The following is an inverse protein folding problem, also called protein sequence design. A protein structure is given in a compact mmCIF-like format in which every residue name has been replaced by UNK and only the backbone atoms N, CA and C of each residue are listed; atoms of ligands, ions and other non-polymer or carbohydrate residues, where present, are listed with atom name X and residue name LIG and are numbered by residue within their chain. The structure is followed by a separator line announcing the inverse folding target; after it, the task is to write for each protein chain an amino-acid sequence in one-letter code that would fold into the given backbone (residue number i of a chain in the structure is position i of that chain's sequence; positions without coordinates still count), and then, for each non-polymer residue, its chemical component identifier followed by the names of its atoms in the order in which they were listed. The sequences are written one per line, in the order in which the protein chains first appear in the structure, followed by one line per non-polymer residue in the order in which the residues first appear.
data_IF_599280815481
#
_entry.id   IF_599280815481
#
_cell.length_a   1.000
_cell.length_b   1.000
_cell.length_c   1.000
_cell.angle_alpha   90.00
_cell.angle_beta   90.00
_cell.angle_gamma   90.00
#
_symmetry.space_group_name_H-M   'P 1'
#
loop_
_entity.id
_entity.type
_entity.pdbx_description
1 polymer ?
#
# COMPACT_ATOMS: atom_id res chain seq x y z
N UNK A 1 6.97 -19.10 -9.25
CA UNK A 1 7.86 -18.12 -9.06
C UNK A 1 7.55 -16.90 -8.11
N UNK A 2 7.79 -17.13 -6.40
CA UNK A 2 7.85 -15.79 -6.04
C UNK A 2 8.25 -14.99 -6.12
N UNK A 3 7.50 -13.46 -6.91
CA UNK A 3 8.20 -12.34 -7.04
C UNK A 3 8.63 -12.05 -6.65
N UNK A 4 10.38 -11.51 -6.50
CA UNK A 4 11.56 -10.82 -5.99
C UNK A 4 11.03 -10.13 -5.09
N UNK A 5 9.91 -9.03 -4.97
CA UNK A 5 9.75 -8.19 -4.24
C UNK A 5 8.99 -8.82 -2.88
N UNK A 6 8.01 -9.54 -3.25
CA UNK A 6 7.60 -10.52 -1.87
C UNK A 6 8.74 -11.09 -0.80
N UNK A 7 9.70 -11.20 -1.60
CA UNK A 7 11.13 -11.98 -0.48
C UNK A 7 12.01 -10.62 0.26
N UNK A 8 11.40 -9.49 -0.38
CA UNK A 8 12.35 -8.20 0.38
C UNK A 8 11.71 -7.88 1.55
N UNK A 9 10.63 -7.73 1.28
CA UNK A 9 9.26 -6.56 1.94
C UNK A 9 9.93 -7.08 3.07
N UNK A 10 9.88 -8.48 4.28
CA UNK A 10 9.94 -8.57 5.55
C UNK A 10 11.20 -7.75 5.84
N UNK A 11 12.17 -7.74 4.96
CA UNK A 11 13.94 -7.19 5.42
C UNK A 11 13.87 -5.55 4.82
N UNK A 12 12.36 -4.71 5.06
CA UNK A 12 12.78 -3.23 4.65
C UNK A 12 12.33 -2.71 5.78
N UNK A 13 12.67 -1.26 6.10
CA UNK A 13 12.15 -0.38 7.50
C UNK A 13 11.26 0.36 6.54
N UNK A 14 11.31 0.67 5.44
CA UNK A 14 10.24 1.74 4.62
C UNK A 14 10.05 1.68 2.89
N UNK A 15 8.93 1.42 2.95
CA UNK A 15 8.59 1.57 1.72
C UNK A 15 8.16 3.06 1.35
N UNK A 16 8.40 3.18 0.07
CA UNK A 16 8.42 4.61 -0.85
C UNK A 16 7.74 4.08 -1.72
N UNK A 17 6.25 4.54 -1.82
CA UNK A 17 5.97 4.04 -2.88
C UNK A 17 4.83 5.33 -3.34
N UNK A 18 4.36 5.54 -4.89
CA UNK A 18 3.43 5.69 -5.39
C UNK A 18 2.07 5.38 -5.49
N UNK A 19 1.62 5.15 -6.85
CA UNK A 19 0.09 4.54 -7.32
C UNK A 19 0.43 2.59 -7.25
N UNK A 20 1.47 2.19 -6.83
CA UNK A 20 1.84 0.49 -6.97
C UNK A 20 1.18 0.04 -6.00
N UNK A 21 0.69 -1.21 -6.49
CA UNK A 21 -0.38 -1.96 -5.23
C UNK A 21 0.34 -2.80 -4.66
N UNK A 22 1.54 -2.81 -4.32
CA UNK A 22 2.42 -3.34 -3.17
C UNK A 22 2.46 -2.50 -1.66
N UNK A 23 1.39 -1.23 -2.09
CA UNK A 23 1.79 -0.56 -0.99
C UNK A 23 0.45 -1.15 -0.44
N UNK A 24 -0.91 -2.11 -0.44
CA UNK A 24 -1.52 -2.64 -0.27
C UNK A 24 -1.37 -4.05 0.55
N UNK A 25 0.10 -4.55 -0.14
CA UNK A 25 0.37 -5.60 0.45
C UNK A 25 1.60 -5.47 2.24
N UNK A 26 2.31 -4.62 1.44
CA UNK A 26 2.91 -4.21 3.03
C UNK A 26 1.79 -3.10 4.07
N UNK A 27 0.74 -3.24 4.16
CA UNK A 27 -0.17 -3.11 5.14
C UNK A 27 -0.29 -4.54 6.41
N UNK A 28 0.01 -5.29 5.75
CA UNK A 28 0.16 -6.51 6.15
C UNK A 28 1.32 -6.95 7.31
N UNK A 29 2.29 -5.95 7.27
CA UNK A 29 3.82 -5.75 7.90
C UNK A 29 3.67 -4.83 8.68
N UNK A 30 2.99 -4.78 9.75
CA UNK A 30 3.34 -4.02 10.62
C UNK A 30 4.38 -2.91 11.16
N UNK A 31 5.92 -3.64 10.69
CA UNK A 31 6.97 -3.33 10.97
C UNK A 31 7.87 -2.00 9.93
N UNK A 32 6.82 -2.44 8.90
CA UNK A 32 7.23 -1.91 7.54
C UNK A 32 6.67 -0.22 7.52
N UNK A 33 7.72 0.89 7.87
CA UNK A 33 7.02 2.30 7.19
C UNK A 33 5.94 2.59 5.62
N UNK A 34 5.95 3.48 5.82
CA UNK A 34 4.71 3.28 4.53
C UNK A 34 5.18 5.00 4.37
N UNK A 35 5.78 5.71 2.81
CA UNK A 35 5.13 6.86 2.70
C UNK A 35 4.90 6.50 1.09
N UNK A 36 3.71 7.60 0.74
CA UNK A 36 3.31 7.46 -0.28
C UNK A 36 3.69 9.14 -1.27
N UNK A 37 4.76 8.89 -2.32
CA UNK A 37 5.18 10.22 -2.74
C UNK A 37 4.56 10.45 -4.75
N UNK A 38 3.06 10.49 -4.36
CA UNK A 38 2.34 10.89 -5.37
C UNK A 38 3.14 11.91 -6.39
N UNK A 39 4.16 11.85 -6.61
CA UNK A 39 4.99 13.68 -6.61
C UNK A 39 4.22 14.65 -8.73
N UNK A 40 3.31 13.40 -9.53
CA UNK A 40 2.85 13.14 -10.41
C UNK A 40 1.47 13.34 -10.98
N UNK A 41 0.92 13.37 -9.31
CA UNK A 41 -0.61 12.94 -9.64
C UNK A 41 -1.41 13.71 -10.84
N UNK A 42 -1.37 14.62 -10.34
CA UNK A 42 -1.95 15.46 -11.55
C UNK A 42 -2.23 15.23 -12.46
N UNK A 43 -0.96 15.12 -13.09
CA UNK A 43 -0.64 14.17 -14.58
C UNK A 43 -0.76 12.92 -14.66
N UNK A 44 -1.07 12.07 -13.84
CA UNK A 44 -1.28 10.70 -13.68
C UNK A 44 -2.56 10.28 -13.64
N UNK A 45 -3.63 11.27 -13.38
CA UNK A 45 -5.04 11.25 -13.30
C UNK A 45 -5.13 12.01 -14.77
N UNK A 46 -4.84 12.82 -15.54
CA UNK A 46 -5.13 13.23 -16.71
C UNK A 46 -4.65 12.33 -17.22
N UNK A 47 -3.93 11.34 -17.56
CA UNK A 47 -2.71 11.29 -19.03
C UNK A 47 -2.74 9.54 -18.39
N UNK A 48 -3.39 8.78 -17.54
CA UNK A 48 -3.30 7.39 -17.44
C UNK A 48 -4.61 7.00 -17.11
N UNK A 49 -5.30 6.03 -17.32
CA UNK A 49 -6.63 5.41 -16.80
C UNK A 49 -6.41 5.84 -15.12
N UNK A 50 -8.08 6.23 -15.01
CA UNK A 50 -8.98 6.49 -13.97
C UNK A 50 -8.06 5.34 -12.64
N UNK A 51 -7.32 5.56 -11.29
CA UNK A 51 -7.60 4.59 -10.77
C UNK A 51 -8.56 4.00 -10.50
N UNK A 52 -8.57 2.45 -10.02
CA UNK A 52 -9.43 1.39 -10.07
C UNK A 52 -10.49 1.95 -9.15
N UNK A 53 -10.23 2.92 -7.80
CA UNK A 53 -10.77 3.30 -6.73
C UNK A 53 -10.32 5.03 -6.40
N UNK A 54 -11.00 5.83 -5.96
CA UNK A 54 -10.25 7.11 -5.44
C UNK A 54 -9.09 6.90 -4.83
N UNK A 55 -8.18 7.63 -5.58
CA UNK A 55 -6.83 7.48 -4.49
C UNK A 55 -6.78 7.64 -2.84
N UNK A 56 -7.41 8.91 -2.48
CA UNK A 56 -7.53 9.47 -1.10
C UNK A 56 -8.53 8.16 -0.49
N UNK A 57 -9.02 7.29 -1.24
CA UNK A 57 -10.63 6.27 -0.53
C UNK A 57 -9.19 4.87 0.06
N UNK A 58 -7.85 5.09 -0.93
CA UNK A 58 -6.94 3.88 -0.27
C UNK A 58 -6.13 3.80 0.68
N UNK A 59 -5.90 5.27 0.61
CA UNK A 59 -4.67 5.42 1.54
C UNK A 59 -4.60 5.59 3.12
N UNK A 60 -4.37 5.25 3.82
CA UNK A 60 -4.06 5.89 5.23
C UNK A 60 -2.70 6.16 5.61
N UNK A 61 -1.67 6.14 4.86
CA UNK A 61 -0.62 6.48 5.25
C UNK A 61 0.15 8.29 4.89
N UNK A 62 0.69 8.87 5.23
CA UNK A 62 1.20 9.86 4.81
C UNK A 62 1.54 10.17 3.48
N UNK A 63 1.00 11.27 2.90
CA UNK A 63 1.46 12.00 1.45
C UNK A 63 2.26 12.92 1.13
N UNK A 64 3.04 12.54 0.60
CA UNK A 64 4.06 13.89 -0.10
C UNK A 64 4.04 13.94 -1.08
N UNK A 65 4.53 14.95 -1.72
CA UNK A 65 4.33 15.59 -3.49
C UNK A 65 5.57 16.73 -3.92
N UNK A 66 6.49 16.89 -3.06
CA UNK A 66 7.44 17.86 -3.11
C UNK A 66 8.91 16.17 -2.70
N UNK A 67 10.19 16.72 -3.33
CA UNK A 67 11.22 15.70 -2.59
C UNK A 67 11.46 16.91 -1.57
N UNK A 68 11.22 18.40 -1.08
CA UNK A 68 11.56 18.38 0.15
C UNK A 68 10.83 17.82 1.38
N UNK A 69 9.88 17.84 0.91
CA UNK A 69 8.50 17.21 2.16
C UNK A 69 8.79 15.66 2.16
N UNK A 70 9.50 14.81 1.03
CA UNK A 70 9.87 13.82 1.51
C UNK A 70 11.08 13.24 2.49
N UNK A 71 12.58 14.33 1.83
CA UNK A 71 13.34 14.39 2.40
C UNK A 71 13.67 14.32 4.14
N UNK A 72 12.47 15.64 4.57
CA UNK A 72 12.04 15.96 5.65
C UNK A 72 11.38 15.16 5.84
N UNK A 73 10.41 14.19 5.85
CA UNK A 73 10.07 13.24 5.99
C UNK A 73 10.76 11.59 6.98
N UNK A 74 11.81 11.78 5.93
CA UNK A 74 13.08 10.65 6.21
C UNK A 74 13.86 11.07 7.21
N UNK A 75 13.95 12.22 7.26
CA UNK A 75 14.80 12.32 8.72
C UNK A 75 14.19 12.91 9.72
N UNK A 76 12.61 12.83 9.92
CA UNK A 76 11.81 13.06 10.92
C UNK A 76 10.92 11.76 11.38
N UNK A 77 11.74 10.76 11.14
CA UNK A 77 10.98 9.34 11.51
C UNK A 77 9.58 9.28 12.29
N UNK A 78 9.63 9.81 13.62
CA UNK A 78 8.63 10.10 14.48
C UNK A 78 7.37 9.97 13.95
N UNK A 79 7.44 11.04 13.26
CA UNK A 79 5.74 11.48 12.15
C UNK A 79 5.37 10.45 11.51
N UNK A 80 6.29 9.01 10.72
CA UNK A 80 5.85 8.32 10.22
C UNK A 80 5.10 6.88 11.37
N UNK A 81 5.21 7.54 12.72
CA UNK A 81 4.57 6.22 13.09
C UNK A 81 3.32 6.70 14.20
N UNK A 82 2.51 7.70 13.38
CA UNK A 82 1.11 7.99 13.86
C UNK A 82 0.49 7.42 12.70
N UNK A 83 0.29 6.31 13.56
CA UNK A 83 -0.90 5.15 12.77
C UNK A 83 -2.22 5.32 13.10
N UNK A 84 -2.84 5.68 11.97
CA UNK A 84 -4.82 5.85 12.12
C UNK A 84 -4.82 4.44 12.24
N UNK A 85 -4.97 3.79 13.12
CA UNK A 85 -5.15 2.07 12.67
C UNK A 85 -6.61 1.79 12.24
N UNK A 86 -7.64 2.85 12.47
CA UNK A 86 -9.15 2.48 12.23
C UNK A 86 -8.59 2.75 10.76
N UNK A 87 -8.51 3.74 10.25
CA UNK A 87 -7.84 4.13 8.76
C UNK A 87 -6.95 3.03 7.92
N UNK A 88 -6.34 2.72 8.90
CA UNK A 88 -5.73 1.22 7.92
C UNK A 88 -6.55 0.07 8.00
N UNK A 89 -7.03 0.02 9.01
CA UNK A 89 -8.01 -1.36 9.08
C UNK A 89 -8.96 -1.30 7.82
N UNK A 90 -9.77 0.00 7.95
CA UNK A 90 -10.60 0.50 6.54
C UNK A 90 -9.93 0.05 5.28
N UNK A 91 -8.41 0.56 5.21
CA UNK A 91 -8.20 0.15 3.96
C UNK A 91 -7.71 -1.17 3.53
N UNK A 92 -7.52 -1.99 4.61
CA UNK A 92 -7.39 -3.14 4.71
C UNK A 92 -8.17 -4.27 4.39
N UNK A 93 -9.56 -3.83 4.61
CA UNK A 93 -11.27 -4.17 4.44
C UNK A 93 -11.37 -4.06 3.08
N UNK A 94 -10.99 -3.16 2.43
CA UNK A 94 -11.11 -3.09 0.64
C UNK A 94 -10.38 -3.98 0.47
N UNK A 95 -8.96 -4.28 0.57
CA UNK A 95 -8.21 -5.19 -0.03
C UNK A 95 -7.75 -6.87 0.08
N UNK A 96 -8.40 -6.96 1.66
CA UNK A 96 -7.84 -7.95 2.32
C UNK A 96 -9.33 -9.04 3.05
N UNK A 97 -10.23 -8.17 2.99
CA UNK A 97 -11.37 -9.00 3.41
C UNK A 97 -12.09 -10.09 2.35
N UNK A 98 -11.20 -11.05 2.97
CA UNK A 98 -11.97 -12.59 2.26
C UNK A 98 -14.02 -12.56 2.36
N UNK A 99 -14.22 -12.11 1.44
CA UNK A 99 -15.48 -12.30 1.11
C UNK A 99 -16.01 -14.15 1.59
N UNK A 100 -17.37 -14.23 1.81
CA UNK A 100 -17.61 -15.87 2.24
C UNK A 100 -17.36 -16.71 1.24
N UNK A 101 -17.39 -16.59 0.14
CA UNK A 101 -16.75 -17.45 -1.28
C UNK A 101 -15.83 -17.52 -1.68
N UNK A 102 -14.93 -17.76 -0.65
CA UNK A 102 -13.30 -18.01 -1.01
C UNK A 102 -13.12 -19.13 -1.22
N UNK A 103 -13.15 -19.40 -2.37
CA UNK A 103 -12.82 -20.90 -3.08
C UNK A 103 -11.44 -21.29 -2.49
N UNK A 104 -11.17 -22.70 -1.86
CA UNK A 104 -10.42 -23.12 -1.57
C UNK A 104 -9.45 -23.85 -2.83
N UNK A 105 -8.80 -23.15 -3.53
CA UNK A 105 -8.07 -23.63 -5.01
C UNK A 105 -7.66 -25.05 -5.01
N UNK A 106 -6.89 -25.21 -3.68
CA UNK A 106 -6.54 -26.43 -3.45
C UNK A 106 -7.69 -27.44 -3.23
N UNK A 107 -8.69 -27.18 -3.02
CA UNK A 107 -9.95 -28.28 -2.46
C UNK A 107 -10.63 -28.31 -3.86
N UNK A 108 -10.68 -27.27 -4.85
CA UNK A 108 -11.08 -26.98 -5.75
C UNK A 108 -10.94 -28.14 -6.83
N UNK A 109 -9.43 -28.15 -7.09
CA UNK A 109 -8.61 -28.87 -8.02
C UNK A 109 -8.67 -30.25 -7.43
N UNK A 110 -8.38 -30.70 -5.78
CA UNK A 110 -8.87 -31.99 -5.54
C UNK A 110 -10.17 -32.43 -6.02
N UNK A 111 -11.52 -31.85 -6.56
CA UNK A 111 -12.77 -32.13 -7.13
C UNK A 111 -12.80 -32.57 -8.46
N UNK A 112 -11.49 -32.39 -9.69
CA UNK A 112 -11.65 -32.06 -10.72
C UNK A 112 -11.18 -33.91 -11.15
#
# INVERSE_FOLDING_TARGET
MTSLIYSILPYINTLITDYSSIYYDSLLLPNVNKILFPFDIKTYEKNNRNLALPFDSCIAHPIVYTYEQLLHMMENYSALYISDKDNEDRVKGIFWETKKNTIDIIESIKKL
#
